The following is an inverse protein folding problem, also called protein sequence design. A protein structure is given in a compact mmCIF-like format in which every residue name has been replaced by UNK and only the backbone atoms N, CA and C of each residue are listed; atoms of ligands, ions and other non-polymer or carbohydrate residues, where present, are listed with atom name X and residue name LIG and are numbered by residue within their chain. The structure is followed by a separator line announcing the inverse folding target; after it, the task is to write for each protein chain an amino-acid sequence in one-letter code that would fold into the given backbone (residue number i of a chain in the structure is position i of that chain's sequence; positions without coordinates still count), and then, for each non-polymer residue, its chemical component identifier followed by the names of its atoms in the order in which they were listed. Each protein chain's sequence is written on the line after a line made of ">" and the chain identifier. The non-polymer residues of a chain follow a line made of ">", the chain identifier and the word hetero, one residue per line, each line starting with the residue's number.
data_IF_720537552666
#
_entry.id   IF_720537552666
#
_cell.length_a   1.000
_cell.length_b   1.000
_cell.length_c   1.000
_cell.angle_alpha   90.00
_cell.angle_beta   90.00
_cell.angle_gamma   90.00
#
_symmetry.space_group_name_H-M   'P 1'
#
loop_
_entity.id
_entity.type
_entity.pdbx_description
1 polymer ?
#
# COMPACT_ATOMS: atom_id res chain seq x y z
N UNK A 1 12.44 8.00 17.43
CA UNK A 1 11.97 9.05 16.47
C UNK A 1 10.87 8.49 15.56
N UNK A 2 9.49 8.96 15.89
CA UNK A 2 8.74 7.98 15.15
C UNK A 2 7.47 8.60 15.28
N UNK A 3 7.71 9.71 14.84
CA UNK A 3 6.19 10.60 14.23
C UNK A 3 6.58 11.62 12.91
N UNK A 4 5.74 11.37 11.81
CA UNK A 4 5.77 11.45 10.50
C UNK A 4 5.23 13.41 10.75
N UNK A 5 4.33 13.40 11.66
CA UNK A 5 3.98 15.00 11.61
C UNK A 5 2.17 14.52 11.08
N UNK A 6 1.74 13.51 10.32
CA UNK A 6 0.80 13.59 9.81
C UNK A 6 -0.30 13.24 10.54
N UNK A 7 -1.87 13.95 11.03
CA UNK A 7 -2.56 14.00 12.05
C UNK A 7 -3.94 13.27 11.02
N UNK A 8 -3.74 12.83 9.50
CA UNK A 8 -4.77 12.17 9.29
C UNK A 8 -4.82 11.26 8.14
N UNK A 9 -5.22 9.87 8.20
CA UNK A 9 -4.83 8.85 7.48
C UNK A 9 -6.37 8.72 6.62
N UNK A 10 -6.09 8.53 5.04
CA UNK A 10 -7.24 8.40 4.31
C UNK A 10 -7.19 6.69 4.18
N UNK A 11 -7.76 6.00 4.34
CA UNK A 11 -8.14 4.61 3.74
C UNK A 11 -8.84 4.31 2.64
N UNK A 12 -8.69 3.75 1.33
CA UNK A 12 -9.45 3.28 0.38
C UNK A 12 -10.47 2.11 0.60
N UNK A 13 -10.92 2.01 1.61
CA UNK A 13 -11.63 0.55 1.92
C UNK A 13 -13.56 1.06 1.92
N UNK A 14 -13.33 2.39 2.31
CA UNK A 14 -15.22 2.93 1.96
C UNK A 14 -15.42 3.94 1.09
N UNK A 15 -15.33 2.63 -0.08
CA UNK A 15 -15.49 2.91 -1.76
C UNK A 15 -16.56 3.53 -2.37
N UNK A 16 -16.72 4.40 -2.87
CA UNK A 16 -17.50 4.46 -4.49
C UNK A 16 -18.38 3.49 -4.18
N UNK A 17 -19.84 3.73 -4.17
CA UNK A 17 -20.50 2.90 -4.32
C UNK A 17 -20.63 2.47 -5.35
N UNK A 18 -20.10 1.18 -5.73
CA UNK A 18 -20.54 0.70 -7.38
C UNK A 18 -21.66 -0.18 -7.62
N UNK A 19 -22.36 0.06 -8.17
CA UNK A 19 -24.00 -0.47 -8.30
C UNK A 19 -23.92 -2.36 -8.61
N UNK A 20 -24.48 -2.80 -7.83
CA UNK A 20 -24.53 -4.15 -7.84
C UNK A 20 -26.36 -4.46 -8.02
N UNK A 21 -26.47 -6.07 -8.73
CA UNK A 21 -27.76 -6.12 -9.19
C UNK A 21 -28.47 -6.92 -7.94
N UNK A 22 -27.61 -7.57 -6.38
CA UNK A 22 -28.17 -8.14 -6.03
C UNK A 22 -27.77 -7.29 -4.41
N UNK A 23 -28.20 -6.76 -3.80
CA UNK A 23 -28.11 -6.16 -2.61
C UNK A 23 -29.30 -5.84 -2.09
N UNK A 24 -29.74 -5.80 -0.60
CA UNK A 24 -30.66 -5.43 -0.05
C UNK A 24 -30.81 -3.82 0.51
N UNK A 25 -29.72 -3.15 -0.02
CA UNK A 25 -29.43 -1.58 0.06
C UNK A 25 -29.64 -0.60 -0.96
N UNK A 26 -31.37 0.24 -0.50
CA UNK A 26 -31.61 1.31 -1.32
C UNK A 26 -30.46 2.21 -1.74
N UNK A 27 -30.24 2.38 -3.21
CA UNK A 27 -29.33 3.22 -3.89
C UNK A 27 -28.14 2.35 -4.64
N UNK A 28 -27.86 1.29 -3.74
CA UNK A 28 -26.91 0.46 -4.67
C UNK A 28 -27.06 -0.22 -6.27
N UNK A 29 -27.81 0.42 -6.81
CA UNK A 29 -28.25 0.26 -8.32
C UNK A 29 -28.54 1.83 -8.91
N UNK A 30 -27.36 2.44 -8.35
CA UNK A 30 -27.23 3.88 -8.71
C UNK A 30 -25.48 4.16 -9.38
N UNK A 31 -25.44 4.78 -10.44
CA UNK A 31 -24.28 5.06 -10.95
C UNK A 31 -24.02 6.92 -10.39
N UNK A 32 -24.77 6.94 -9.44
CA UNK A 32 -24.24 8.39 -9.07
C UNK A 32 -23.43 8.72 -8.51
N UNK A 33 -23.21 8.20 -7.06
CA UNK A 33 -21.91 7.93 -6.24
C UNK A 33 -20.37 7.31 -7.12
N UNK A 34 -20.26 6.40 -7.70
CA UNK A 34 -19.81 6.37 -9.09
C UNK A 34 -18.79 7.50 -9.33
N UNK A 35 -20.12 7.71 -10.63
CA UNK A 35 -19.58 9.21 -11.12
C UNK A 35 -19.21 10.44 -11.15
N UNK A 36 -19.52 10.83 -9.69
CA UNK A 36 -18.97 12.09 -8.63
C UNK A 36 -17.54 11.50 -8.15
N UNK A 37 -17.17 10.20 -7.55
CA UNK A 37 -16.46 9.80 -6.50
C UNK A 37 -15.43 9.64 -7.65
N UNK A 38 -15.35 8.67 -8.85
CA UNK A 38 -14.29 8.33 -9.56
C UNK A 38 -13.71 9.10 -10.32
N UNK A 39 -13.88 10.22 -10.35
CA UNK A 39 -12.92 11.14 -11.51
C UNK A 39 -12.13 12.12 -10.39
N UNK A 40 -12.71 12.03 -8.99
CA UNK A 40 -11.88 12.91 -7.75
C UNK A 40 -10.76 11.98 -7.53
N UNK A 41 -10.87 10.80 -8.04
CA UNK A 41 -9.18 9.85 -7.46
C UNK A 41 -8.19 10.62 -7.57
N UNK A 42 -8.18 10.92 -8.90
CA UNK A 42 -6.77 11.70 -9.35
C UNK A 42 -6.34 12.82 -8.27
N UNK A 43 -7.23 14.08 -7.65
CA UNK A 43 -7.07 14.56 -6.70
C UNK A 43 -6.91 14.03 -5.08
N UNK A 44 -8.02 12.88 -4.78
CA UNK A 44 -7.31 12.30 -3.69
C UNK A 44 -5.96 11.70 -3.74
N UNK A 45 -5.31 11.00 -4.30
CA UNK A 45 -3.86 10.34 -4.44
C UNK A 45 -3.05 11.72 -4.95
N UNK A 46 -2.98 12.35 -5.70
CA UNK A 46 -2.17 13.55 -5.91
C UNK A 46 -2.15 14.30 -4.98
N UNK A 47 -2.86 14.48 -3.58
CA UNK A 47 -2.76 15.53 -2.98
C UNK A 47 -2.10 14.59 -1.30
N UNK A 48 -2.16 13.15 -1.93
CA UNK A 48 -1.39 12.25 -0.63
C UNK A 48 -0.02 12.85 -0.21
N UNK A 49 0.75 13.22 0.85
CA UNK A 49 1.87 13.17 1.15
C UNK A 49 2.88 11.81 0.88
N UNK A 50 1.85 10.67 1.34
CA UNK A 50 2.34 9.46 1.51
C UNK A 50 1.33 8.40 0.99
N UNK A 51 1.62 7.06 -0.13
CA UNK A 51 1.02 6.04 -0.16
C UNK A 51 1.48 5.36 0.71
N UNK A 52 0.59 4.56 1.26
CA UNK A 52 1.11 3.06 1.39
C UNK A 52 0.16 2.09 0.95
N UNK A 53 1.21 1.19 0.66
CA UNK A 53 0.66 -0.37 -0.02
C UNK A 53 0.90 -1.37 0.26
N UNK A 54 0.01 -2.90 1.02
CA UNK A 54 0.66 -3.72 1.08
C UNK A 54 0.67 -4.71 -0.08
N UNK A 55 1.68 -4.69 -0.77
CA UNK A 55 2.39 -5.47 -1.72
C UNK A 55 2.60 -6.84 -1.34
N UNK A 56 2.71 -7.25 -0.10
CA UNK A 56 3.38 -8.63 0.55
C UNK A 56 2.22 -9.78 0.36
N UNK A 57 0.84 -9.01 0.40
CA UNK A 57 -0.01 -10.29 1.12
C UNK A 57 -0.95 -10.45 -0.61
N UNK A 58 -2.10 -11.61 -0.21
CA UNK A 58 -2.54 -11.68 -1.35
C UNK A 58 -4.01 -11.02 -1.22
N UNK A 59 -4.79 -10.79 -0.06
CA UNK A 59 -5.98 -9.87 -0.11
C UNK A 59 -6.03 -9.27 1.37
N UNK A 60 -6.77 -8.15 1.81
CA UNK A 60 -7.33 -7.76 2.63
C UNK A 60 -7.92 -9.23 4.09
N UNK A 61 -7.40 -10.16 3.65
CA UNK A 61 -7.68 -11.32 5.05
C UNK A 61 -6.36 -12.28 5.75
N UNK A 62 -5.26 -11.74 4.42
CA UNK A 62 -3.82 -11.69 5.19
C UNK A 62 -3.61 -10.53 5.67
N UNK A 63 -2.33 -10.99 6.56
CA UNK A 63 -1.97 -9.81 7.71
C UNK A 63 -0.26 -9.75 6.99
N UNK A 64 -0.22 -8.40 6.24
CA UNK A 64 0.99 -7.88 5.79
C UNK A 64 2.21 -7.34 6.76
N UNK A 65 2.04 -7.50 8.12
CA UNK A 65 3.16 -7.08 8.71
C UNK A 65 3.96 -8.42 9.17
N UNK A 66 3.86 -9.33 9.09
CA UNK A 66 4.31 -10.58 8.88
C UNK A 66 5.55 -9.74 8.24
N UNK A 67 6.73 -10.11 8.34
CA UNK A 67 7.66 -9.61 8.27
C UNK A 67 8.22 -10.99 7.72
N UNK A 68 8.31 -11.31 6.70
CA UNK A 68 9.47 -12.65 6.00
C UNK A 68 10.89 -12.25 6.69
N UNK A 69 11.09 -12.89 8.40
CA UNK A 69 11.40 -12.42 8.91
C UNK A 69 12.85 -13.17 7.56
N UNK A 70 13.97 -12.44 7.34
CA UNK A 70 14.55 -12.80 6.48
C UNK A 70 15.89 -14.21 7.67
N UNK A 71 15.49 -15.06 7.24
CA UNK A 71 16.02 -16.57 7.79
C UNK A 71 16.96 -16.05 8.99
N UNK A 72 17.16 -16.50 10.44
CA UNK A 72 18.03 -15.63 11.32
C UNK A 72 19.70 -15.91 10.52
N UNK A 73 19.10 -17.38 9.75
CA UNK A 73 20.21 -18.10 8.79
C UNK A 73 20.82 -17.09 7.97
N UNK A 74 20.83 -16.08 7.51
CA UNK A 74 21.00 -14.74 6.46
C UNK A 74 21.79 -14.05 7.25
N UNK A 75 21.38 -13.76 8.53
CA UNK A 75 22.74 -12.55 9.35
C UNK A 75 23.67 -13.06 9.71
N UNK A 76 25.10 -12.52 9.69
CA UNK A 76 25.86 -13.04 10.56
C UNK A 76 26.36 -12.12 11.43
N UNK A 77 26.40 -12.71 12.97
CA UNK A 77 26.98 -11.38 13.58
C UNK A 77 28.50 -11.32 13.23
N UNK A 78 29.16 -10.17 13.28
CA UNK A 78 30.12 -9.77 12.80
C UNK A 78 30.90 -8.94 14.53
N UNK A 79 30.20 -8.34 15.39
CA UNK A 79 30.63 -7.89 16.41
C UNK A 79 29.68 -7.71 17.65
N UNK A 80 30.08 -8.02 18.39
CA UNK A 80 29.34 -7.87 19.98
C UNK A 80 30.07 -7.46 21.15
N UNK A 81 29.16 -6.28 21.69
CA UNK A 81 29.58 -5.76 23.28
C UNK A 81 28.32 -5.73 23.82
N UNK A 82 29.03 -5.40 25.17
CA UNK A 82 27.86 -5.05 26.13
C UNK A 82 26.24 -4.23 25.64
N UNK A 83 27.12 -3.01 25.32
CA UNK A 83 25.99 -1.86 24.58
C UNK A 83 25.66 -1.89 23.31
N UNK A 84 26.31 -2.98 22.44
CA UNK A 84 25.65 -3.77 21.26
C UNK A 84 26.26 -4.79 20.36
N UNK A 85 25.47 -5.18 19.72
CA UNK A 85 25.04 -5.90 18.30
C UNK A 85 25.67 -5.80 17.22
N UNK A 86 26.53 -6.03 16.32
CA UNK A 86 26.49 -6.11 14.94
C UNK A 86 26.04 -7.11 14.14
N UNK A 87 25.01 -6.74 13.13
CA UNK A 87 24.55 -7.90 12.14
C UNK A 87 24.92 -7.63 10.55
N UNK A 88 25.88 -8.40 10.13
CA UNK A 88 25.63 -8.35 8.15
C UNK A 88 24.88 -9.32 7.45
N UNK A 89 23.98 -8.65 7.27
CA UNK A 89 22.71 -9.53 6.70
C UNK A 89 23.49 -9.13 4.82
N UNK A 90 22.59 -10.54 4.59
CA UNK A 90 22.26 -10.59 3.09
C UNK A 90 21.18 -9.49 2.74
N UNK A 91 21.23 -8.53 1.93
CA UNK A 91 19.90 -7.64 1.36
C UNK A 91 18.76 -8.56 0.77
N UNK A 92 17.55 -8.69 0.85
CA UNK A 92 16.89 -9.32 0.28
C UNK A 92 15.82 -8.72 0.03
N UNK A 93 16.25 -7.38 -0.78
CA UNK A 93 15.45 -6.36 -1.41
C UNK A 93 15.38 -6.86 -2.92
N UNK A 94 14.23 -7.51 -2.92
CA UNK A 94 13.85 -7.77 -4.61
C UNK A 94 12.75 -6.78 -4.68
N UNK A 95 13.00 -5.08 -4.94
CA UNK A 95 12.31 -4.89 -5.58
C UNK A 95 10.95 -4.60 -6.76
N UNK A 96 11.86 -5.72 -7.51
CA UNK A 96 11.03 -5.81 -8.77
C UNK A 96 10.06 -7.00 -8.47
N UNK A 97 10.27 -7.73 -7.77
CA UNK A 97 9.67 -8.91 -7.08
C UNK A 97 8.47 -8.54 -6.33
N UNK A 98 8.83 -7.85 -5.31
CA UNK A 98 8.15 -6.95 -4.11
C UNK A 98 7.37 -5.77 -4.04
N UNK A 99 7.84 -5.23 -5.40
CA UNK A 99 7.26 -3.98 -5.60
C UNK A 99 6.69 -3.73 -7.27
N UNK A 100 7.53 -3.62 -8.08
CA UNK A 100 7.24 -4.22 -9.84
C UNK A 100 5.87 -5.11 -9.91
N UNK A 101 6.51 -5.95 -9.91
CA UNK A 101 5.79 -7.29 -9.51
C UNK A 101 4.82 -7.65 -9.07
N UNK A 102 4.50 -7.46 -7.77
CA UNK A 102 3.61 -7.60 -6.81
C UNK A 102 2.39 -7.81 -7.65
N UNK A 103 1.13 -8.83 -6.92
CA UNK A 103 0.40 -9.30 -7.44
C UNK A 103 -0.64 -7.82 -7.07
N UNK A 104 -0.41 -7.15 -6.27
CA UNK A 104 -1.55 -6.09 -6.11
C UNK A 104 -1.00 -5.10 -7.30
N UNK A 105 0.02 -4.85 -8.33
CA UNK A 105 -0.30 -3.96 -9.24
C UNK A 105 -1.22 -4.30 -10.58
N UNK A 106 -1.66 -6.13 -10.30
CA UNK A 106 -2.77 -6.71 -11.43
C UNK A 106 -4.00 -6.20 -11.62
N UNK A 107 -4.37 -5.23 -10.46
CA UNK A 107 -5.62 -4.95 -10.17
C UNK A 107 -5.96 -3.60 -11.06
N UNK A 108 -6.75 -3.23 -11.73
CA UNK A 108 -7.20 -2.28 -12.44
C UNK A 108 -7.12 -0.93 -12.27
N UNK A 109 -7.57 -0.78 -10.34
CA UNK A 109 -7.79 0.16 -9.70
C UNK A 109 -5.90 1.00 -9.38
N UNK A 110 -5.20 0.12 -9.45
CA UNK A 110 -3.89 0.08 -8.54
C UNK A 110 -2.96 0.66 -9.49
N UNK A 111 -3.20 0.79 -10.82
CA UNK A 111 -2.44 1.59 -11.83
C UNK A 111 -2.78 2.98 -11.89
N UNK A 112 -3.65 3.50 -11.13
CA UNK A 112 -4.05 4.58 -11.26
C UNK A 112 -3.30 5.30 -9.97
N UNK A 113 -3.40 4.30 -8.56
CA UNK A 113 -3.01 4.93 -7.54
C UNK A 113 -1.56 5.25 -7.93
N UNK A 114 -0.83 3.97 -8.23
CA UNK A 114 0.68 4.19 -9.01
C UNK A 114 1.18 5.45 -9.34
N UNK A 115 0.10 6.31 -10.71
CA UNK A 115 0.43 6.85 -11.79
C UNK A 115 0.04 8.05 -11.06
N UNK A 116 -0.50 8.18 -10.41
CA UNK A 116 -1.43 9.60 -9.90
C UNK A 116 -0.41 9.87 -8.64
N UNK A 117 -0.09 9.31 -7.66
CA UNK A 117 0.40 9.21 -6.46
C UNK A 117 2.23 10.37 -6.63
N UNK A 118 2.42 9.97 -7.86
CA UNK A 118 3.52 11.01 -8.44
C UNK A 118 4.12 11.84 -9.34
N UNK A 119 2.92 11.66 -10.34
CA UNK A 119 3.38 12.29 -11.86
C UNK A 119 3.40 13.51 -11.92
N UNK A 120 3.46 14.65 -10.74
CA UNK A 120 2.75 16.28 -10.82
C UNK A 120 3.56 16.93 -9.79
N UNK A 121 4.56 16.44 -9.70
CA UNK A 121 5.93 17.22 -8.43
C UNK A 121 7.23 17.91 -9.53
N UNK A 122 7.01 19.05 -10.06
CA UNK A 122 8.08 20.21 -10.36
C UNK A 122 9.30 20.48 -9.26
N UNK A 123 9.42 19.31 -8.51
CA UNK A 123 10.86 19.23 -8.18
C UNK A 123 11.97 18.55 -7.71
#
# INVERSE_FOLDING_TARGET
>A
MTNMGFRFLWINSVCIIQPHKNYYFEGCDSLEDWSKEAGQMGGYYGKSYVTIAATSDENSKAGFLQHPAGKKEDCVLISEAPDYRLFACKIFDDFRGDVEAARLNSRGWVLQERALFKANSPF
#
